data_IF_701877131178
#
_entry.id   IF_701877131178
#
_cell.length_a   1.000
_cell.length_b   1.000
_cell.length_c   1.000
_cell.angle_alpha   90.00
_cell.angle_beta   90.00
_cell.angle_gamma   90.00
#
_symmetry.space_group_name_H-M   'P 1'
#
loop_
_entity.id
_entity.type
_entity.pdbx_description
1 polymer ?
#
# COMPACT_ATOMS: atom_id res chain seq x y z
N UNK A 1 8.98 -33.47 27.25
CA UNK A 1 7.80 -32.44 27.83
C UNK A 1 9.60 -30.89 27.77
N UNK A 2 10.14 -31.09 28.54
CA UNK A 2 11.24 -29.84 28.89
C UNK A 2 11.61 -29.82 27.16
N UNK A 3 11.77 -30.72 26.54
CA UNK A 3 12.88 -30.34 25.03
C UNK A 3 11.77 -29.16 24.52
N UNK A 4 10.25 -29.43 23.87
CA UNK A 4 9.41 -29.20 23.53
C UNK A 4 9.22 -27.09 23.94
N UNK A 5 9.28 -27.39 25.30
CA UNK A 5 9.42 -26.12 25.81
C UNK A 5 10.17 -24.55 25.86
N UNK A 6 11.57 -25.43 25.77
CA UNK A 6 12.64 -24.99 25.28
C UNK A 6 12.76 -24.59 24.07
N UNK A 7 12.59 -25.34 22.98
CA UNK A 7 12.42 -25.29 21.63
C UNK A 7 11.26 -24.52 21.44
N UNK A 8 10.10 -24.18 21.85
CA UNK A 8 8.75 -22.87 21.88
C UNK A 8 10.02 -21.71 22.39
N UNK A 9 10.60 -21.63 23.69
CA UNK A 9 10.96 -20.36 23.82
C UNK A 9 11.95 -19.95 22.81
N UNK A 10 12.86 -20.47 22.24
CA UNK A 10 13.78 -20.19 21.15
C UNK A 10 12.77 -19.73 20.22
N UNK A 11 12.18 -20.73 19.49
CA UNK A 11 11.60 -19.86 18.71
C UNK A 11 10.80 -18.59 18.66
N UNK A 12 10.14 -18.32 19.36
CA UNK A 12 10.02 -16.98 20.64
C UNK A 12 10.89 -15.82 19.90
N UNK A 13 11.79 -16.14 20.91
CA UNK A 13 12.95 -15.14 20.78
C UNK A 13 13.97 -15.18 19.60
N UNK A 14 14.00 -15.60 18.75
CA UNK A 14 14.41 -16.01 17.38
C UNK A 14 13.23 -14.88 16.20
N UNK A 15 11.66 -15.26 16.24
CA UNK A 15 11.10 -14.42 15.82
C UNK A 15 10.87 -13.17 16.52
N UNK A 16 10.88 -13.44 17.27
CA UNK A 16 11.19 -11.52 18.33
C UNK A 16 12.14 -10.34 17.77
N UNK A 17 13.29 -11.03 17.99
CA UNK A 17 14.13 -10.46 17.79
C UNK A 17 14.54 -9.95 15.27
N UNK A 18 14.40 -10.86 15.25
CA UNK A 18 13.78 -10.59 13.53
C UNK A 18 12.95 -9.81 13.18
N UNK A 19 11.77 -9.75 14.08
CA UNK A 19 11.03 -8.79 14.00
C UNK A 19 11.33 -7.24 14.35
N UNK A 20 11.85 -7.49 15.61
CA UNK A 20 13.01 -6.03 15.91
C UNK A 20 13.84 -5.80 14.61
N UNK A 21 14.76 -6.11 14.14
CA UNK A 21 16.04 -6.27 12.98
C UNK A 21 15.41 -5.72 12.45
N UNK A 22 13.86 -6.24 11.56
CA UNK A 22 13.29 -5.45 10.40
C UNK A 22 12.88 -4.15 10.77
N UNK A 23 12.64 -3.68 12.03
CA UNK A 23 11.70 -2.64 12.19
C UNK A 23 12.77 -1.09 12.72
N UNK A 24 14.25 -1.69 13.21
CA UNK A 24 15.06 -0.69 13.16
C UNK A 24 15.40 -0.64 12.17
N UNK A 25 15.84 -1.52 10.72
CA UNK A 25 16.01 -1.24 9.61
C UNK A 25 15.28 -0.37 8.80
N UNK A 26 14.06 -0.38 8.95
CA UNK A 26 13.18 0.28 8.36
C UNK A 26 12.89 2.03 9.29
N UNK A 27 12.71 1.90 10.15
CA UNK A 27 12.97 3.09 10.82
C UNK A 27 13.83 4.24 10.96
N UNK A 28 15.15 3.52 10.86
CA UNK A 28 16.33 4.10 10.33
C UNK A 28 16.08 4.73 9.43
N UNK A 29 14.98 4.60 7.88
CA UNK A 29 14.96 4.82 6.51
C UNK A 29 13.54 5.93 7.05
N UNK A 30 13.44 6.70 8.30
CA UNK A 30 12.40 7.24 8.35
C UNK A 30 10.86 6.66 8.38
N UNK A 31 10.86 5.26 8.31
CA UNK A 31 9.33 4.54 8.15
C UNK A 31 8.79 4.72 8.90
N UNK A 32 7.60 5.08 9.80
CA UNK A 32 7.04 5.06 10.48
C UNK A 32 5.61 5.09 10.33
N UNK A 33 4.92 4.06 10.44
CA UNK A 33 3.64 3.75 9.83
C UNK A 33 3.26 2.41 10.77
N UNK A 34 1.80 1.58 10.22
CA UNK A 34 1.20 0.82 11.53
C UNK A 34 2.08 -0.66 11.15
N UNK A 35 2.12 -0.79 9.71
CA UNK A 35 2.45 -1.94 9.30
C UNK A 35 4.09 -1.93 9.77
N UNK A 36 4.75 -1.04 10.27
CA UNK A 36 6.31 -1.42 10.83
C UNK A 36 6.07 -1.48 12.84
N UNK A 37 4.91 -0.75 13.20
CA UNK A 37 5.07 -0.51 14.93
C UNK A 37 4.61 -1.66 15.31
N UNK A 38 3.44 -2.75 14.29
CA UNK A 38 2.31 -3.30 14.95
C UNK A 38 3.80 -4.93 15.03
N UNK A 39 4.03 -5.44 13.59
CA UNK A 39 5.71 -5.95 13.80
C UNK A 39 6.76 -5.93 15.25
N UNK A 40 7.06 -4.78 15.77
CA UNK A 40 8.06 -3.97 16.35
C UNK A 40 7.02 -4.61 17.82
N UNK A 41 5.82 -4.33 18.08
CA UNK A 41 5.42 -4.40 19.40
C UNK A 41 5.30 -6.08 19.68
N UNK A 42 5.04 -6.82 18.20
CA UNK A 42 4.59 -8.62 18.87
C UNK A 42 5.93 -8.87 18.89
N UNK A 43 7.25 -8.37 17.94
CA UNK A 43 8.36 -8.42 17.77
C UNK A 43 9.01 -8.44 19.66
N UNK A 44 8.81 -7.22 20.22
CA UNK A 44 9.31 -7.03 21.83
C UNK A 44 8.33 -8.06 22.97
N UNK A 45 6.98 -7.97 22.30
CA UNK A 45 6.03 -8.92 23.10
C UNK A 45 6.59 -10.35 23.14
N UNK A 46 7.38 -11.09 21.71
CA UNK A 46 7.94 -12.57 22.16
C UNK A 46 9.20 -12.35 22.65
N UNK A 47 10.08 -11.50 23.10
CA UNK A 47 11.19 -11.62 23.24
C UNK A 47 10.90 -11.09 24.75
N UNK A 48 10.09 -10.47 25.27
CA UNK A 48 9.58 -10.24 26.84
C UNK A 48 8.61 -11.84 27.27
N UNK A 49 8.20 -12.49 26.82
CA UNK A 49 7.63 -13.76 26.51
C UNK A 49 8.66 -15.02 26.81
N UNK A 50 9.48 -14.75 25.91
CA UNK A 50 11.03 -15.86 25.91
C UNK A 50 11.77 -15.56 27.27
N UNK A 51 11.87 -14.22 27.66
CA UNK A 51 12.70 -13.78 28.92
C UNK A 51 11.67 -13.94 30.30
N UNK A 52 10.64 -13.81 30.42
CA UNK A 52 10.03 -14.20 31.13
C UNK A 52 9.54 -15.56 31.35
N UNK A 53 9.81 -16.78 30.62
CA UNK A 53 9.55 -18.09 30.56
C UNK A 53 8.76 -18.48 31.32
N UNK A 54 10.12 -18.99 32.57
CA UNK A 54 9.96 -19.25 33.70
C UNK A 54 8.72 -18.92 34.28
N UNK A 55 7.93 -17.82 34.67
CA UNK A 55 7.05 -16.94 35.43
C UNK A 55 5.89 -17.38 34.47
N UNK A 56 5.69 -16.98 32.91
CA UNK A 56 4.87 -17.59 32.38
C UNK A 56 4.39 -19.08 32.63
N UNK A 57 5.11 -20.35 32.31
CA UNK A 57 5.25 -21.58 32.40
C UNK A 57 4.64 -21.62 34.13
N UNK A 58 5.27 -21.01 35.29
CA UNK A 58 4.11 -21.17 36.61
C UNK A 58 2.93 -20.93 36.43
N UNK A 59 2.81 -19.68 36.15
CA UNK A 59 1.46 -19.30 36.28
C UNK A 59 0.56 -19.88 35.06
N UNK A 60 1.06 -20.29 34.17
CA UNK A 60 0.00 -21.62 33.33
C UNK A 60 -0.18 -22.28 33.84
N UNK A 61 0.80 -23.46 34.80
CA UNK A 61 0.62 -24.43 35.42
C UNK A 61 -0.45 -24.37 36.69
N UNK A 62 -0.58 -22.89 37.43
CA UNK A 62 -1.19 -22.67 38.65
C UNK A 62 -2.56 -23.22 38.46
N UNK A 63 -3.27 -22.81 37.57
CA UNK A 63 -4.81 -22.35 37.26
C UNK A 63 -5.31 -23.52 35.74
N UNK A 64 -6.05 -24.58 35.33
CA UNK A 64 -6.45 -24.86 34.42
C UNK A 64 -6.74 -23.90 33.51
N UNK A 65 -7.81 -22.83 33.65
CA UNK A 65 -8.32 -21.54 32.98
C UNK A 65 -7.28 -20.62 32.32
N UNK A 66 -6.08 -20.60 33.25
CA UNK A 66 -5.26 -19.82 32.52
C UNK A 66 -4.69 -20.44 31.42
N UNK A 67 -4.26 -22.34 31.86
CA UNK A 67 -3.67 -22.84 30.40
C UNK A 67 -5.04 -22.93 29.28
N UNK A 68 -6.16 -22.86 29.67
CA UNK A 68 -7.30 -22.62 28.64
C UNK A 68 -7.16 -21.01 27.89
N UNK A 69 -6.92 -20.20 28.64
CA UNK A 69 -6.91 -18.72 28.20
C UNK A 69 -5.72 -18.82 27.15
N UNK A 70 -4.46 -19.43 27.26
CA UNK A 70 -3.11 -19.43 27.13
C UNK A 70 -3.22 -19.86 25.35
N UNK A 71 -3.95 -20.82 25.35
CA UNK A 71 -4.15 -21.76 24.34
C UNK A 71 -5.40 -20.78 23.18
N UNK A 72 -6.61 -20.13 24.20
CA UNK A 72 -7.37 -19.74 23.00
C UNK A 72 -6.46 -18.23 22.65
N UNK A 73 -5.46 -17.77 23.21
CA UNK A 73 -4.81 -16.24 22.95
C UNK A 73 -4.08 -16.65 21.44
N UNK A 74 -3.48 -18.11 21.71
CA UNK A 74 -2.56 -18.29 20.80
C UNK A 74 -3.35 -19.11 19.53
N UNK A 75 -4.38 -19.88 19.46
CA UNK A 75 -5.10 -19.86 18.23
C UNK A 75 -5.47 -18.52 18.03
N UNK A 76 -6.52 -17.94 18.82
CA UNK A 76 -7.09 -16.21 17.83
C UNK A 76 -5.83 -15.50 17.60
N UNK A 77 -4.45 -15.84 17.64
CA UNK A 77 -3.30 -15.11 16.97
C UNK A 77 -2.98 -16.26 15.50
N UNK A 78 -3.27 -17.37 15.73
CA UNK A 78 -3.00 -18.45 14.53
C UNK A 78 -4.11 -18.15 13.58
N UNK A 79 -5.42 -17.76 14.06
CA UNK A 79 -6.40 -17.43 13.14
C UNK A 79 -5.92 -16.19 12.37
N UNK A 80 -5.64 -14.90 13.45
CA UNK A 80 -5.20 -13.96 12.80
C UNK A 80 -4.09 -13.86 11.90
N UNK A 81 -3.09 -14.23 12.26
CA UNK A 81 -2.00 -14.93 10.83
C UNK A 81 -2.78 -15.76 9.67
N UNK A 82 -3.32 -16.58 9.96
CA UNK A 82 -4.54 -16.84 8.49
C UNK A 82 -4.98 -16.05 8.06
N UNK A 83 -5.67 -15.52 8.67
CA UNK A 83 -6.76 -14.15 8.34
C UNK A 83 -5.28 -13.17 7.07
N UNK A 84 -4.38 -12.97 7.65
CA UNK A 84 -2.91 -12.22 6.81
C UNK A 84 -2.66 -12.65 5.91
N UNK A 85 -2.52 -14.05 5.79
CA UNK A 85 -2.22 -14.56 4.59
C UNK A 85 -3.13 -14.90 3.61
N UNK A 86 -4.36 -15.18 3.95
CA UNK A 86 -5.29 -14.73 3.01
C UNK A 86 -5.72 -13.91 2.39
N UNK A 87 -5.24 -12.63 3.21
CA UNK A 87 -5.22 -11.47 2.57
C UNK A 87 -4.02 -11.06 1.35
N UNK A 88 -3.24 -11.73 1.90
CA UNK A 88 -1.71 -11.35 1.01
C UNK A 88 -2.07 -12.46 -0.05
N UNK A 89 -2.55 -13.70 -0.44
CA UNK A 89 -2.94 -14.60 -1.20
C UNK A 89 -3.80 -13.62 -2.32
N UNK A 90 -4.83 -12.94 -2.08
CA UNK A 90 -5.55 -12.44 -2.38
C UNK A 90 -5.62 -11.25 -3.02
N UNK A 91 -4.56 -10.42 -2.26
CA UNK A 91 -3.94 -9.20 -3.00
C UNK A 91 -3.03 -9.53 -4.01
N UNK A 92 -1.82 -10.24 -3.73
CA UNK A 92 -1.15 -11.29 -4.72
C UNK A 92 -1.65 -11.26 -5.99
N UNK A 93 -3.12 -12.12 -6.14
CA UNK A 93 -3.60 -12.24 -7.34
C UNK A 93 -4.52 -11.34 -7.99
N UNK A 94 -4.44 -9.77 -7.12
CA UNK A 94 -5.23 -8.72 -7.99
C UNK A 94 -4.62 -8.12 -8.49
N UNK A 95 -3.20 -8.30 -7.40
CA UNK A 95 -1.80 -7.49 -8.30
C UNK A 95 -1.66 -8.13 -9.37
N UNK A 96 -1.82 -9.55 -9.88
CA UNK A 96 -0.84 -9.57 -10.92
C UNK A 96 -1.85 -9.64 -12.11
N UNK A 97 -3.34 -9.39 -12.19
CA UNK A 97 -4.42 -9.53 -12.93
C UNK A 97 -4.35 -8.17 -13.63
N UNK A 98 -3.82 -7.04 -12.11
CA UNK A 98 -3.52 -5.32 -12.39
C UNK A 98 -2.28 -5.18 -12.78
N UNK A 99 -2.06 -6.18 -13.51
CA UNK A 99 -0.11 -5.71 -14.24
C UNK A 99 -0.70 -4.52 -15.76
N UNK A 100 -0.14 -3.41 -15.73
CA UNK A 100 0.18 -2.45 -16.06
C UNK A 100 -0.49 -3.05 -17.98
N UNK A 101 0.67 -3.70 -18.24
CA UNK A 101 -0.09 -4.32 -20.06
C UNK A 101 -1.27 -4.98 -19.96
N UNK A 102 -1.71 -5.85 -18.50
CA UNK A 102 -3.10 -6.54 -18.25
C UNK A 102 -4.21 -5.46 -18.42
N UNK A 103 -3.38 -4.35 -17.67
CA UNK A 103 -4.90 -3.34 -17.58
C UNK A 103 -4.84 -2.48 -18.74
N UNK A 104 -4.30 -2.14 -19.61
CA UNK A 104 -4.49 -1.70 -20.93
C UNK A 104 -5.07 -2.66 -21.92
N UNK A 105 -4.75 -3.96 -22.03
CA UNK A 105 -5.26 -4.71 -22.65
C UNK A 105 -7.28 -4.71 -22.51
N UNK A 106 -7.21 -4.83 -20.96
CA UNK A 106 -8.48 -4.41 -20.52
C UNK A 106 -9.34 -3.44 -20.73
N UNK A 107 -8.49 -2.26 -20.90
CA UNK A 107 -9.19 -0.71 -20.83
C UNK A 107 -8.74 0.19 -22.39
N UNK A 108 -8.38 -0.87 -23.55
CA UNK A 108 -8.10 -0.29 -24.67
C UNK A 108 -8.84 0.87 -24.94
N UNK A 109 -10.18 0.98 -24.56
CA UNK A 109 -10.77 2.47 -24.67
C UNK A 109 -10.42 3.42 -24.05
N UNK A 110 -9.87 3.31 -23.14
CA UNK A 110 -9.10 3.96 -22.44
C UNK A 110 -8.76 5.62 -22.67
N UNK A 111 -9.43 6.59 -21.97
CA UNK A 111 -8.98 8.21 -22.89
C UNK A 111 -8.02 8.86 -22.04
N UNK A 112 -7.98 8.32 -20.31
CA UNK A 112 -7.26 8.47 -19.77
C UNK A 112 -6.40 7.91 -18.83
N UNK A 113 -5.31 8.19 -18.16
CA UNK A 113 -4.78 8.05 -16.80
C UNK A 113 -4.57 8.71 -16.37
N UNK A 114 -4.65 8.12 -14.92
CA UNK A 114 -4.11 9.31 -13.43
C UNK A 114 -3.65 8.56 -13.08
N UNK A 115 -2.13 8.84 -12.56
CA UNK A 115 -1.26 8.61 -12.25
C UNK A 115 -0.86 8.98 -10.65
N UNK A 116 -2.04 8.22 -9.45
CA UNK A 116 -1.10 9.27 -8.18
C UNK A 116 0.03 9.38 -7.71
N UNK A 117 0.16 10.00 -7.29
CA UNK A 117 1.33 10.73 -5.84
C UNK A 117 1.78 9.67 -4.84
N UNK A 118 3.13 9.31 -4.44
CA UNK A 118 3.30 8.69 -3.31
C UNK A 118 4.25 9.39 -2.43
N UNK A 119 4.81 10.61 -2.70
CA UNK A 119 5.60 11.31 -2.20
C UNK A 119 7.10 11.66 -2.97
N UNK A 120 7.27 12.80 -2.49
CA UNK A 120 8.56 13.29 -3.09
C UNK A 120 9.59 13.91 -2.17
N UNK A 121 10.42 13.08 -1.62
CA UNK A 121 12.00 13.30 -0.60
C UNK A 121 12.47 13.75 -1.26
N UNK A 122 12.68 15.45 -0.74
CA UNK A 122 14.00 16.20 -0.80
C UNK A 122 13.64 16.85 -2.60
N UNK A 123 12.18 17.02 -3.31
CA UNK A 123 11.83 17.37 -4.35
C UNK A 123 11.99 16.25 -5.40
N UNK A 124 12.61 15.20 -5.18
CA UNK A 124 12.64 13.90 -6.10
C UNK A 124 11.82 12.73 -6.13
N UNK A 125 11.49 11.87 -7.09
CA UNK A 125 10.56 10.98 -7.12
C UNK A 125 11.27 9.74 -6.53
N UNK A 126 10.30 9.49 -5.33
CA UNK A 126 11.01 8.17 -4.14
C UNK A 126 10.40 7.19 -5.11
N UNK A 127 11.71 6.11 -4.78
CA UNK A 127 11.42 4.68 -5.57
C UNK A 127 10.19 3.97 -5.28
N UNK A 128 8.99 4.41 -5.41
CA UNK A 128 7.79 4.00 -5.14
C UNK A 128 6.83 5.10 -5.97
N UNK A 129 6.99 6.01 -6.09
CA UNK A 129 6.63 7.09 -7.53
C UNK A 129 6.95 6.99 -8.00
N UNK A 130 8.28 7.02 -8.63
CA UNK A 130 9.00 6.39 -10.08
C UNK A 130 8.64 4.70 -10.53
N UNK A 131 8.39 4.08 -9.64
CA UNK A 131 7.75 2.87 -10.33
C UNK A 131 6.66 3.02 -10.19
N UNK A 132 5.57 3.94 -10.06
CA UNK A 132 3.89 4.28 -10.58
C UNK A 132 4.11 5.07 -11.77
N UNK A 133 5.42 6.00 -11.82
CA UNK A 133 5.22 6.53 -13.01
C UNK A 133 5.88 6.29 -14.41
N UNK A 134 6.69 5.43 -14.12
CA UNK A 134 7.05 4.17 -14.64
C UNK A 134 5.77 3.44 -15.31
N UNK A 135 4.95 2.66 -14.89
CA UNK A 135 3.44 1.68 -14.79
C UNK A 135 3.12 2.78 -15.62
N UNK A 136 2.72 4.03 -15.42
CA UNK A 136 2.26 5.11 -16.29
C UNK A 136 2.84 4.97 -17.34
N UNK A 137 3.83 4.78 -17.72
CA UNK A 137 4.41 5.34 -19.15
C UNK A 137 4.53 4.12 -19.90
N UNK A 138 4.18 3.07 -19.01
CA UNK A 138 3.83 1.76 -20.08
C UNK A 138 2.39 1.69 -21.11
N UNK A 139 1.73 2.52 -19.88
CA UNK A 139 0.33 2.31 -20.66
C UNK A 139 0.38 3.31 -21.20
N UNK A 140 0.99 4.97 -20.78
CA UNK A 140 0.53 5.75 -22.30
C UNK A 140 0.98 5.72 -23.52
N UNK A 141 2.51 4.85 -23.49
CA UNK A 141 2.44 4.33 -24.69
C UNK A 141 1.79 3.42 -25.56
N UNK A 142 1.13 2.46 -24.74
CA UNK A 142 -0.49 1.53 -24.97
C UNK A 142 -1.03 2.20 -25.48
N UNK A 143 -1.40 3.43 -24.94
CA UNK A 143 -2.97 4.10 -25.44
C UNK A 143 -2.24 5.67 -25.63
N UNK A 144 -1.67 5.99 -26.94
CA UNK A 144 -1.05 6.97 -27.34
C UNK A 144 -2.06 8.32 -27.75
N UNK A 145 -3.36 7.76 -27.32
CA UNK A 145 -4.12 9.00 -27.30
C UNK A 145 -4.81 8.97 -26.21
N UNK A 146 -4.40 8.67 -25.06
CA UNK A 146 -5.10 9.25 -23.90
C UNK A 146 -4.37 10.03 -22.83
N UNK A 147 -5.32 11.02 -22.23
CA UNK A 147 -4.62 11.85 -21.32
C UNK A 147 -3.95 11.06 -20.51
N UNK A 148 -2.86 12.00 -19.95
CA UNK A 148 -2.16 11.81 -19.03
C UNK A 148 -2.10 12.38 -17.56
N UNK A 149 -3.25 12.46 -16.53
CA UNK A 149 -3.32 13.00 -15.60
C UNK A 149 -2.01 13.09 -14.28
N UNK A 150 -0.78 13.56 -13.66
CA UNK A 150 0.26 13.22 -12.75
C UNK A 150 -1.12 14.03 -11.72
N UNK A 151 -1.42 13.50 -10.63
CA UNK A 151 -2.02 14.01 -9.27
C UNK A 151 -1.47 14.15 -8.13
N UNK A 152 -1.08 14.97 -7.11
CA UNK A 152 0.02 15.00 -6.15
C UNK A 152 0.08 16.54 -5.77
N UNK A 153 -0.28 16.92 -4.44
CA UNK A 153 -0.26 18.50 -3.50
C UNK A 153 0.98 18.54 -3.80
N UNK A 154 1.20 19.77 -2.38
CA UNK A 154 2.17 20.59 -2.22
C UNK A 154 2.82 19.87 -0.97
N UNK A 155 3.96 19.61 -0.70
CA UNK A 155 4.38 19.23 0.02
C UNK A 155 5.16 20.62 1.06
N UNK A 156 4.08 21.02 1.81
CA UNK A 156 4.30 22.49 2.64
C UNK A 156 5.35 22.52 3.25
N UNK A 157 6.10 21.58 3.48
CA UNK A 157 7.04 21.70 4.10
C UNK A 157 8.97 22.42 3.48
N UNK A 158 8.97 21.52 2.35
CA UNK A 158 9.43 21.95 1.04
C UNK A 158 9.20 22.90 0.07
N UNK A 159 8.17 23.01 -0.39
CA UNK A 159 7.19 24.34 -0.99
C UNK A 159 7.80 23.72 -2.80
N UNK A 160 7.74 22.35 -2.78
CA UNK A 160 7.58 21.67 -4.25
C UNK A 160 6.04 20.75 -4.18
N UNK A 161 5.72 20.88 -5.43
CA UNK A 161 4.38 20.08 -5.91
C UNK A 161 4.81 18.88 -6.62
N UNK A 162 4.52 17.91 -5.90
CA UNK A 162 4.57 16.37 -6.11
C UNK A 162 4.00 16.37 -7.74
N UNK A 163 3.36 17.21 -8.13
CA UNK A 163 3.03 16.68 -9.67
C UNK A 163 3.78 17.47 -10.95
N UNK A 164 4.39 18.70 -10.22
CA UNK A 164 5.41 19.08 -11.10
C UNK A 164 6.44 18.13 -11.35
N UNK A 165 7.21 17.75 -10.01
CA UNK A 165 7.92 16.43 -9.79
C UNK A 165 7.64 15.49 -11.05
N UNK A 166 6.55 14.63 -10.86
CA UNK A 166 5.97 13.34 -11.68
C UNK A 166 5.83 13.82 -13.19
N UNK A 167 5.51 15.36 -13.79
CA UNK A 167 5.25 15.90 -14.87
C UNK A 167 6.51 15.62 -15.43
N UNK A 168 7.98 16.57 -14.99
CA UNK A 168 9.11 16.10 -15.39
C UNK A 168 10.10 15.07 -15.60
N UNK A 169 9.94 14.31 -14.85
CA UNK A 169 9.97 12.29 -15.00
C UNK A 169 9.34 12.11 -15.74
N UNK A 170 8.16 12.22 -16.09
CA UNK A 170 7.40 11.42 -17.25
C UNK A 170 8.16 12.43 -18.92
N UNK A 171 7.92 13.74 -18.98
CA UNK A 171 8.56 14.77 -19.94
C UNK A 171 9.82 14.21 -20.28
N UNK A 172 10.43 13.98 -19.41
CA UNK A 172 12.21 13.51 -19.52
C UNK A 172 12.20 12.12 -20.04
N UNK A 173 11.22 11.21 -19.90
CA UNK A 173 11.03 9.86 -20.85
C UNK A 173 9.94 10.21 -21.96
N UNK A 174 10.10 10.71 -22.90
CA UNK A 174 9.18 11.29 -23.76
C UNK A 174 8.06 10.84 -24.11
N UNK A 175 7.02 11.14 -22.74
CA UNK A 175 5.48 11.44 -22.88
C UNK A 175 5.18 12.86 -23.22
N UNK A 176 4.60 12.88 -24.46
CA UNK A 176 4.37 14.29 -25.37
C UNK A 176 3.33 15.06 -24.29
N UNK A 177 4.00 16.38 -24.31
CA UNK A 177 3.34 17.57 -23.48
C UNK A 177 2.07 17.67 -23.78
N UNK A 178 1.86 17.92 -24.91
CA UNK A 178 0.28 18.10 -25.17
C UNK A 178 -0.96 16.74 -24.62
N UNK A 179 -0.20 15.87 -24.05
CA UNK A 179 -1.44 14.88 -23.37
C UNK A 179 -1.28 14.90 -22.14
N UNK A 180 -0.06 15.89 -21.00
CA UNK A 180 0.13 15.94 -19.91
C UNK A 180 -0.80 16.59 -19.07
N UNK A 181 -1.35 16.18 -18.18
CA UNK A 181 -2.27 17.18 -16.93
C UNK A 181 -1.62 16.96 -15.70
N UNK A 182 -1.28 18.39 -15.05
CA UNK A 182 -0.70 18.18 -13.67
C UNK A 182 -1.94 19.01 -12.88
N UNK A 183 -2.07 18.53 -11.88
CA UNK A 183 -3.03 18.56 -10.84
C UNK A 183 -2.22 18.35 -9.72
N UNK A 184 -1.93 19.62 -8.99
CA UNK A 184 -0.96 19.80 -7.70
C UNK A 184 -1.62 20.42 -6.40
N UNK A 185 -2.73 19.99 -6.29
CA UNK A 185 -3.97 20.95 -5.25
C UNK A 185 -4.00 19.76 -4.55
N UNK A 186 -4.41 18.72 -4.88
CA UNK A 186 -4.82 17.42 -3.92
C UNK A 186 -3.94 17.39 -2.29
N UNK A 187 -4.83 17.05 -1.49
CA UNK A 187 -3.97 16.83 0.09
C UNK A 187 -4.24 15.16 0.44
N UNK A 188 -5.10 14.80 -0.18
CA UNK A 188 -5.61 13.21 -0.40
C UNK A 188 -6.08 12.66 -1.47
N UNK A 189 -6.18 11.31 -1.63
CA UNK A 189 -6.53 10.28 -2.74
C UNK A 189 -8.15 10.81 -3.03
N UNK A 190 -9.02 11.24 -2.54
CA UNK A 190 -10.33 11.66 -2.84
C UNK A 190 -9.94 13.05 -3.77
N UNK A 191 -9.09 13.85 -3.28
CA UNK A 191 -9.13 14.82 -3.95
C UNK A 191 -8.28 14.79 -5.14
N UNK A 192 -7.10 13.65 -5.08
CA UNK A 192 -6.73 13.07 -6.15
C UNK A 192 -7.28 13.10 -7.63
N UNK A 193 -8.42 12.45 -7.29
CA UNK A 193 -9.84 11.61 -8.10
C UNK A 193 -10.51 12.73 -8.35
N UNK A 194 -11.03 13.60 -7.51
CA UNK A 194 -12.19 14.51 -8.12
C UNK A 194 -11.83 15.83 -8.76
N UNK A 195 -10.37 16.39 -8.40
CA UNK A 195 -9.67 17.36 -9.03
C UNK A 195 -8.97 16.60 -10.19
N UNK A 196 -8.34 15.70 -10.84
CA UNK A 196 -8.76 15.10 -11.32
C UNK A 196 -9.56 14.91 -12.57
N UNK A 197 -10.46 14.51 -12.16
CA UNK A 197 -12.23 14.05 -12.95
C UNK A 197 -12.89 15.74 -13.78
N UNK A 198 -12.14 17.03 -12.51
CA UNK A 198 -12.70 17.75 -13.04
C UNK A 198 -11.59 18.42 -13.90
N UNK A 199 -10.60 18.38 -14.02
CA UNK A 199 -9.26 18.95 -15.04
C UNK A 199 -9.69 18.27 -16.36
N UNK A 200 -10.20 16.49 -16.41
CA UNK A 200 -10.59 15.68 -17.53
C UNK A 200 -11.29 15.87 -18.66
N UNK A 201 -12.14 16.79 -17.56
CA UNK A 201 -14.12 17.24 -18.04
C UNK A 201 -13.68 18.52 -19.22
N UNK A 202 -12.71 18.94 -18.49
CA UNK A 202 -12.04 20.41 -19.15
C UNK A 202 -11.79 20.38 -20.95
N UNK A 203 -10.93 18.52 -20.41
CA UNK A 203 -10.24 18.58 -22.05
C UNK A 203 -11.39 17.41 -22.72
N UNK A 204 -12.72 17.59 -22.21
CA UNK A 204 -13.49 16.80 -22.97
C UNK A 204 -13.65 15.48 -22.93
N UNK A 205 -12.96 15.27 -22.08
CA UNK A 205 -12.92 13.31 -21.17
C UNK A 205 -14.05 13.65 -20.24
N UNK A 206 -15.18 13.11 -20.31
CA UNK A 206 -16.42 12.48 -18.87
C UNK A 206 -16.07 11.69 -18.44
N UNK A 207 -16.21 12.03 -16.83
CA UNK A 207 -16.44 10.88 -16.41
C UNK A 207 -16.90 9.24 -16.29
N UNK A 208 -17.76 9.56 -17.52
CA UNK A 208 -18.16 8.17 -18.15
C UNK A 208 -17.72 7.60 -19.02
N UNK A 209 -16.37 8.22 -19.36
CA UNK A 209 -15.03 7.42 -20.52
C UNK A 209 -14.07 6.73 -19.38
N UNK A 210 -13.67 5.57 -20.24
CA UNK A 210 -13.06 4.56 -19.24
C UNK A 210 -11.41 5.57 -18.69
N UNK A 211 -11.19 5.08 -17.67
CA UNK A 211 -10.08 5.59 -16.87
C UNK A 211 -9.12 4.36 -16.69
N UNK A 212 -7.78 4.80 -15.88
CA UNK A 212 -6.84 4.27 -16.20
C UNK A 212 -6.58 4.41 -14.72
N UNK A 213 -6.77 3.97 -13.42
CA UNK A 213 -6.09 4.55 -12.56
C UNK A 213 -4.60 4.01 -12.00
N UNK A 214 -3.44 4.68 -12.00
CA UNK A 214 -1.71 3.95 -11.84
C UNK A 214 -1.63 4.04 -10.29
N UNK A 215 -1.54 3.43 -9.36
CA UNK A 215 -0.91 3.35 -7.92
C UNK A 215 -0.24 2.13 -7.67
N UNK A 216 0.62 1.97 -6.16
CA UNK A 216 1.23 1.11 -6.27
C UNK A 216 0.40 -0.29 -5.70
N UNK A 217 0.62 -1.58 -5.49
CA UNK A 217 -0.03 -2.57 -5.89
C UNK A 217 -0.93 -2.96 -4.90
N UNK A 218 -0.05 -1.92 -3.47
CA UNK A 218 -0.71 -2.57 -2.19
C UNK A 218 -2.42 -2.13 -2.40
N UNK A 219 -2.34 -0.64 -2.77
CA UNK A 219 -3.21 0.69 -2.47
C UNK A 219 -4.17 0.55 -3.80
N UNK A 220 -3.95 -0.64 -4.51
CA UNK A 220 -4.69 -0.59 -5.75
C UNK A 220 -6.36 -0.92 -5.69
N UNK A 221 -6.35 -1.31 -5.00
CA UNK A 221 -8.36 -1.31 -3.98
C UNK A 221 -8.61 -0.55 -3.76
N UNK A 222 -8.17 -0.07 -2.81
CA UNK A 222 -9.03 1.59 -2.25
C UNK A 222 -8.79 2.80 -3.27
N UNK A 223 -7.75 2.63 -3.85
CA UNK A 223 -7.80 3.51 -5.28
C UNK A 223 -9.23 3.90 -6.38
N UNK A 224 -9.27 2.08 -6.90
CA UNK A 224 -10.37 2.11 -7.64
C UNK A 224 -11.80 2.51 -6.91
N UNK A 225 -12.13 2.37 -5.39
CA UNK A 225 -12.98 2.37 -4.67
C UNK A 225 -13.00 3.64 -4.81
N UNK A 226 -12.21 4.69 -4.36
CA UNK A 226 -12.06 5.71 -4.66
C UNK A 226 -12.67 6.61 -5.66
N UNK A 227 -11.94 6.12 -6.34
CA UNK A 227 -11.95 6.89 -8.16
C UNK A 227 -13.84 6.39 -8.36
N UNK A 228 -14.51 5.16 -8.17
CA UNK A 228 -16.11 5.09 -8.08
C UNK A 228 -16.68 6.40 -8.08
N UNK A 229 -16.16 6.09 -5.85
CA UNK A 229 -16.88 7.09 -5.23
C UNK A 229 -17.00 8.72 -5.68
N UNK A 230 -15.37 8.83 -6.26
CA UNK A 230 -15.09 10.10 -7.12
C UNK A 230 -16.08 10.58 -8.21
N UNK A 231 -16.79 9.52 -8.85
CA UNK A 231 -18.22 9.64 -9.85
C UNK A 231 -17.52 9.10 -10.96
N UNK A 232 -16.22 8.56 -11.18
CA UNK A 232 -15.33 8.03 -12.19
C UNK A 232 -16.64 6.30 -12.26
N UNK A 233 -16.99 6.03 -13.24
CA UNK A 233 -18.02 5.14 -13.87
C UNK A 233 -17.25 3.99 -14.53
N UNK A 234 -16.35 4.19 -15.51
CA UNK A 234 -15.10 3.20 -15.78
C UNK A 234 -14.18 3.18 -15.07
N UNK A 235 -13.87 2.27 -14.62
CA UNK A 235 -12.73 2.49 -13.19
C UNK A 235 -11.93 1.00 -13.89
N UNK A 236 -10.38 1.06 -14.51
CA UNK A 236 -9.79 0.16 -14.11
C UNK A 236 -8.52 0.51 -13.63
N UNK A 237 -8.09 -0.41 -12.41
CA UNK A 237 -6.70 0.01 -11.72
C UNK A 237 -5.15 -0.27 -12.24
N UNK A 238 -3.98 -0.05 -12.77
CA UNK A 238 -3.19 -0.66 -12.75
C UNK A 238 -1.81 -0.75 -11.76
N UNK A 239 -1.25 -1.72 -11.75
CA UNK A 239 -0.52 -2.14 -10.01
C UNK A 239 1.00 -1.67 -10.97
N UNK A 240 1.45 -0.72 -9.85
CA UNK A 240 3.06 -0.28 -9.97
C UNK A 240 3.41 -1.11 -8.97
N UNK A 241 4.52 -1.97 -9.39
CA UNK A 241 5.19 -2.49 -7.99
C UNK A 241 5.99 -1.90 -6.80
N UNK A 242 5.30 -2.54 -5.25
CA UNK A 242 5.85 -1.66 -4.72
C UNK A 242 7.62 -2.51 -4.46
N UNK A 243 8.12 -1.50 -3.96
CA UNK A 243 9.72 -2.16 -3.28
C UNK A 243 10.08 -3.35 -2.81
N UNK A 244 10.58 -4.61 -2.73
CA UNK A 244 10.29 -5.09 -1.93
C UNK A 244 10.65 -5.18 -0.39
N UNK A 245 11.55 -3.81 -0.08
CA UNK A 245 12.02 -3.88 1.85
C UNK A 245 10.95 -3.33 1.79
N UNK A 246 9.50 -2.72 1.14
CA UNK A 246 8.60 -1.77 1.71
C UNK A 246 7.21 -2.89 1.60
N UNK A 247 7.39 -3.82 0.64
CA UNK A 247 6.25 -4.54 0.63
C UNK A 247 5.21 -5.27 1.68
N UNK A 248 5.70 -6.34 2.34
CA UNK A 248 4.88 -7.23 3.07
C UNK A 248 4.50 -5.62 4.51
N UNK A 249 5.20 -4.88 4.69
CA UNK A 249 4.72 -3.96 5.71
C UNK A 249 3.56 -2.91 5.48
N UNK A 250 3.56 -2.92 3.93
CA UNK A 250 2.80 -1.92 3.11
C UNK A 250 1.45 -2.62 3.03
N UNK A 251 1.54 -4.38 2.78
CA UNK A 251 0.48 -5.08 2.56
C UNK A 251 -0.11 -5.20 3.84
N UNK A 252 0.37 -5.14 5.07
CA UNK A 252 0.01 -5.71 6.38
C UNK A 252 -0.90 -4.47 6.83
N UNK A 253 -0.09 -3.08 6.73
CA UNK A 253 -1.03 -2.10 6.94
C UNK A 253 -2.17 -1.67 6.04
N UNK A 254 -2.13 -2.06 4.50
CA UNK A 254 -3.56 -2.30 4.10
C UNK A 254 -4.36 -2.81 4.60
N UNK A 255 -4.36 -4.37 4.73
CA UNK A 255 -5.05 -5.04 5.67
C UNK A 255 -5.85 -4.48 6.51
N UNK A 256 -5.27 -3.89 7.53
CA UNK A 256 -5.85 -3.23 8.55
C UNK A 256 -6.78 -1.96 7.97
N UNK A 257 -5.89 -0.79 6.50
CA UNK A 257 -6.46 0.04 6.48
C UNK A 257 -8.09 -0.20 6.00
N UNK A 258 -8.25 -1.32 5.07
CA UNK A 258 -9.51 -1.68 4.34
C UNK A 258 -10.50 -2.45 5.34
N UNK A 259 -9.99 -2.80 6.47
CA UNK A 259 -10.79 -2.85 7.88
C UNK A 259 -11.56 -1.56 7.97
N UNK A 260 -10.47 -0.83 8.66
CA UNK A 260 -10.89 0.92 9.05
C UNK A 260 -12.04 0.60 8.16
N UNK A 261 -11.63 1.25 6.29
CA UNK A 261 -12.70 1.87 6.26
C UNK A 261 -14.04 1.12 5.37
N UNK A 262 -13.92 0.19 5.44
CA UNK A 262 -15.38 -0.89 5.37
C UNK A 262 -16.61 -0.48 7.48
N UNK A 263 -15.34 -0.51 8.31
CA UNK A 263 -16.12 -0.16 9.45
C UNK A 263 -16.64 1.19 9.56
N UNK A 264 -15.50 2.16 8.48
CA UNK A 264 -16.10 3.68 9.00
C UNK A 264 -16.92 4.13 7.57
N UNK A 265 -17.14 3.36 6.74
CA UNK A 265 -17.74 3.80 5.34
C UNK A 265 -17.06 4.78 4.93
N UNK A 266 -15.85 4.62 4.82
CA UNK A 266 -14.43 5.06 3.97
C UNK A 266 -15.17 5.54 2.21
N UNK A 267 -15.54 4.67 1.67
CA UNK A 267 -15.97 4.13 0.51
C UNK A 267 -16.47 3.05 0.42
#
# INVERSE_FOLDING_TARGET
MERLERLGRIGLVLAGALLLGDAVGLMSLGLFNFGVILPTAIGAAFLLLGWRWPAVARWRAARPWRQRLWRAGWTAFALWLVSVALFFHTLHGEIVAAAPEAAAARATAAKSIVILGAGTPNCAASPTLAARLDAGLVLARQLPAAWVVVSGGEDFLRGCREADVMADYLLARGLAPIRLIREGRATSTDENLRFSRELLAQQGVPATEPVIVVTSDFHLMRAERIARKAGFTQVAGAAAPTPLYLRYNAWLREYFALISGRVLGEY
#
